data_IF_581684905945
#
_entry.id   IF_581684905945
#
_cell.length_a   1.000
_cell.length_b   1.000
_cell.length_c   1.000
_cell.angle_alpha   90.00
_cell.angle_beta   90.00
_cell.angle_gamma   90.00
#
_symmetry.space_group_name_H-M   'P 1'
#
loop_
_entity.id
_entity.type
_entity.pdbx_description
1 polymer ?
#
# COMPACT_ATOMS: atom_id res chain seq x y z
N UNK A 1 -27.11 -17.57 20.28
CA UNK A 1 -26.54 -19.03 19.15
C UNK A 1 -26.95 -18.61 17.85
N UNK A 2 -27.00 -17.89 16.38
CA UNK A 2 -27.10 -17.46 15.53
C UNK A 2 -26.68 -16.51 15.01
N UNK A 3 -25.39 -15.74 16.49
CA UNK A 3 -24.57 -14.93 15.68
C UNK A 3 -23.34 -15.51 15.93
N UNK A 4 -23.06 -16.50 16.56
CA UNK A 4 -21.60 -17.20 15.96
C UNK A 4 -21.14 -17.67 14.63
N UNK A 5 -22.45 -18.34 14.12
CA UNK A 5 -22.26 -18.91 12.90
C UNK A 5 -21.88 -17.75 11.83
N UNK A 6 -22.70 -16.97 11.86
CA UNK A 6 -22.50 -15.84 11.05
C UNK A 6 -21.04 -15.09 11.12
N UNK A 7 -20.93 -15.16 12.38
CA UNK A 7 -19.16 -14.48 12.49
C UNK A 7 -18.20 -15.87 11.68
N UNK A 8 -18.27 -16.66 12.17
CA UNK A 8 -17.73 -17.73 11.43
C UNK A 8 -17.54 -17.56 9.85
N UNK A 9 -18.87 -17.39 9.78
CA UNK A 9 -19.08 -17.31 8.02
C UNK A 9 -18.12 -16.30 7.40
N UNK A 10 -18.45 -15.13 8.44
CA UNK A 10 -17.66 -13.52 7.55
C UNK A 10 -15.77 -13.53 8.20
N UNK A 11 -15.55 -14.44 9.06
CA UNK A 11 -14.22 -14.71 9.20
C UNK A 11 -13.76 -15.71 8.45
N UNK A 12 -14.19 -16.50 7.81
CA UNK A 12 -13.82 -17.71 6.39
C UNK A 12 -13.93 -16.79 5.56
N UNK A 13 -15.41 -15.97 4.99
CA UNK A 13 -15.09 -15.29 4.25
C UNK A 13 -14.03 -13.86 3.66
N UNK A 14 -13.60 -13.56 4.76
CA UNK A 14 -12.61 -12.16 5.47
C UNK A 14 -11.18 -13.33 4.76
N UNK A 15 -10.95 -13.80 5.25
CA UNK A 15 -9.82 -15.25 5.18
C UNK A 15 -9.61 -15.35 3.84
N UNK A 16 -10.54 -16.05 3.22
CA UNK A 16 -10.68 -16.58 1.52
C UNK A 16 -10.41 -14.60 1.05
N UNK A 17 -11.33 -14.16 1.37
CA UNK A 17 -10.63 -12.79 0.34
C UNK A 17 -9.57 -12.15 0.72
N UNK A 18 -9.02 -12.70 1.71
CA UNK A 18 -7.35 -11.57 2.03
C UNK A 18 -6.32 -12.68 1.78
N UNK A 19 -6.72 -14.01 1.44
CA UNK A 19 -5.38 -14.80 1.00
C UNK A 19 -5.14 -15.13 -0.45
N UNK A 20 -5.13 -13.95 -0.92
CA UNK A 20 -4.48 -13.90 -2.36
C UNK A 20 -3.51 -12.65 -3.03
N UNK A 21 -2.70 -12.47 -1.91
CA UNK A 21 -1.91 -11.54 -1.93
C UNK A 21 -0.98 -11.10 -1.33
N UNK A 22 0.32 -12.31 -1.29
CA UNK A 22 1.29 -12.42 -0.77
C UNK A 22 2.34 -11.14 -1.41
N UNK A 23 2.16 -9.96 -1.25
CA UNK A 23 3.10 -9.36 -2.12
C UNK A 23 5.15 -10.21 -1.85
N UNK A 24 5.59 -10.79 -2.83
CA UNK A 24 6.64 -11.23 -2.32
C UNK A 24 8.03 -9.92 -2.14
N UNK A 25 8.25 -10.34 -0.85
CA UNK A 25 8.90 -8.76 -0.11
C UNK A 25 10.08 -7.96 -1.03
N UNK A 26 9.75 -6.68 -1.20
CA UNK A 26 10.61 -5.96 -2.14
C UNK A 26 11.82 -5.51 -1.23
N UNK A 27 12.85 -6.15 -0.75
CA UNK A 27 13.75 -5.66 -0.26
C UNK A 27 14.42 -4.68 -0.34
N UNK A 28 14.27 -3.68 -0.87
CA UNK A 28 15.00 -2.44 -1.38
C UNK A 28 14.74 -0.81 -1.25
N UNK A 29 13.36 -0.65 -1.10
CA UNK A 29 13.10 0.72 -0.99
C UNK A 29 11.89 0.96 0.48
N UNK A 30 12.71 2.11 1.45
CA UNK A 30 12.47 1.91 2.24
C UNK A 30 11.98 3.74 2.81
N UNK A 31 10.51 3.74 2.93
CA UNK A 31 9.86 5.17 2.42
C UNK A 31 10.14 5.85 1.16
N UNK A 32 9.25 6.80 1.22
CA UNK A 32 9.12 7.37 -0.15
C UNK A 32 10.16 7.49 -0.83
N UNK A 33 10.10 7.93 -2.19
CA UNK A 33 11.05 7.88 -3.45
C UNK A 33 10.16 8.62 -4.33
N UNK A 34 10.99 9.62 -4.49
CA UNK A 34 10.70 10.84 -5.76
C UNK A 34 11.24 10.16 -6.84
N UNK A 35 10.18 10.22 -7.84
CA UNK A 35 10.00 9.65 -9.44
C UNK A 35 10.20 10.28 -10.04
N UNK A 36 10.77 10.47 -11.25
CA UNK A 36 10.53 11.11 -12.63
C UNK A 36 10.00 10.19 -13.71
N UNK A 37 9.62 11.01 -14.93
CA UNK A 37 8.83 10.69 -15.69
C UNK A 37 10.16 9.55 -16.34
N UNK A 38 11.24 9.85 -16.54
CA UNK A 38 12.35 9.00 -16.75
C UNK A 38 12.50 7.59 -15.92
N UNK A 39 11.98 7.54 -15.07
CA UNK A 39 12.30 6.46 -13.86
C UNK A 39 11.06 5.66 -13.56
N UNK A 40 9.95 6.25 -13.87
CA UNK A 40 8.49 5.34 -13.46
C UNK A 40 8.46 4.36 -14.17
N UNK A 41 8.70 4.04 -15.38
CA UNK A 41 8.70 2.59 -16.12
C UNK A 41 9.23 1.33 -14.85
N UNK A 42 10.69 1.84 -14.57
CA UNK A 42 11.29 0.83 -13.99
C UNK A 42 11.04 0.93 -12.28
N UNK A 43 10.16 1.49 -11.96
CA UNK A 43 9.88 1.78 -10.21
C UNK A 43 8.58 0.98 -10.16
N UNK A 44 7.70 0.86 -11.25
CA UNK A 44 6.03 0.37 -10.68
C UNK A 44 6.89 -1.04 -10.98
N UNK A 45 7.58 -1.51 -12.45
CA UNK A 45 8.18 -3.27 -12.12
C UNK A 45 8.99 -3.20 -10.89
N UNK A 46 9.54 -2.65 -10.32
CA UNK A 46 10.45 -3.28 -9.14
C UNK A 46 9.26 -3.38 -7.97
N UNK A 47 8.31 -3.14 -7.97
CA UNK A 47 7.49 -3.76 -7.16
C UNK A 47 6.24 -4.17 -7.16
N UNK A 48 5.50 -5.50 -6.74
CA UNK A 48 4.23 -6.08 -7.43
C UNK A 48 2.88 -4.97 -6.61
N UNK A 49 3.15 -4.08 -5.87
CA UNK A 49 2.22 -3.09 -5.77
C UNK A 49 3.21 -1.46 -5.16
N UNK A 50 2.13 -0.33 -5.92
CA UNK A 50 3.58 0.19 -6.03
C UNK A 50 1.93 1.52 -5.57
N UNK A 51 2.45 2.49 -4.80
CA UNK A 51 1.50 3.64 -4.65
C UNK A 51 1.77 5.01 -4.99
N UNK A 52 1.74 5.73 -5.94
CA UNK A 52 2.31 6.76 -6.72
C UNK A 52 1.21 7.83 -6.19
N UNK A 53 2.21 8.90 -5.52
CA UNK A 53 1.91 10.47 -5.17
C UNK A 53 2.01 11.73 -5.88
N UNK A 54 0.96 11.94 -6.46
CA UNK A 54 1.23 13.38 -7.48
C UNK A 54 1.11 14.31 -7.17
N UNK A 55 1.94 14.62 -6.56
CA UNK A 55 1.64 16.33 -5.80
C UNK A 55 2.90 17.19 -6.43
N UNK A 56 2.20 18.49 -5.85
CA UNK A 56 3.09 19.54 -6.53
C UNK A 56 3.53 20.71 -5.67
N UNK A 57 4.75 21.79 -5.21
CA UNK A 57 4.96 22.46 -4.32
C UNK A 57 3.64 23.27 -4.05
N UNK A 58 3.29 23.79 -4.83
CA UNK A 58 1.90 24.69 -4.34
C UNK A 58 0.24 24.03 -4.17
N UNK A 59 0.63 22.82 -4.17
CA UNK A 59 -0.81 22.12 -3.81
C UNK A 59 -1.11 21.78 -2.49
N UNK A 60 -1.72 22.65 -1.96
CA UNK A 60 -1.55 22.72 0.06
C UNK A 60 -2.73 21.37 0.14
N UNK A 61 -3.38 21.09 -0.16
CA UNK A 61 -4.20 19.47 -0.07
C UNK A 61 -3.53 18.31 0.15
N UNK A 62 -2.46 18.12 -1.07
CA UNK A 62 -1.08 17.26 -1.09
C UNK A 62 -0.25 17.36 -0.18
N UNK A 63 0.17 18.61 0.51
CA UNK A 63 1.18 19.14 1.92
C UNK A 63 0.28 18.72 2.98
N UNK A 64 -0.89 18.49 3.09
CA UNK A 64 -1.64 18.02 4.41
C UNK A 64 -1.70 15.88 3.65
N UNK A 65 -1.23 15.86 3.17
CA UNK A 65 -1.50 14.44 2.96
C UNK A 65 -0.29 13.77 2.96
N UNK A 66 0.95 14.48 2.69
CA UNK A 66 2.16 13.78 2.82
C UNK A 66 2.48 13.17 4.15
N UNK A 67 2.10 13.69 5.30
CA UNK A 67 2.74 12.69 6.59
C UNK A 67 1.94 11.27 6.66
N UNK A 68 0.41 11.48 6.04
CA UNK A 68 0.01 10.27 5.64
C UNK A 68 0.54 9.14 5.02
N UNK A 69 1.51 9.41 3.88
CA UNK A 69 2.14 8.31 2.78
C UNK A 69 3.34 8.19 3.38
N UNK A 70 3.84 8.75 4.11
CA UNK A 70 5.06 8.37 5.15
C UNK A 70 4.71 7.35 6.02
N UNK A 71 3.38 7.55 6.73
CA UNK A 71 3.18 6.89 7.78
C UNK A 71 2.91 5.37 7.01
N UNK A 72 2.03 5.35 5.90
CA UNK A 72 1.90 4.32 5.19
C UNK A 72 2.83 3.36 4.49
N UNK A 73 3.79 4.52 4.12
CA UNK A 73 4.88 3.29 3.59
C UNK A 73 6.01 2.82 4.80
N UNK A 74 6.15 3.83 6.20
CA UNK A 74 6.51 2.95 6.96
C UNK A 74 6.04 1.70 7.57
N UNK A 75 4.12 1.63 7.59
CA UNK A 75 3.13 0.57 7.96
C UNK A 75 3.46 -0.94 6.96
N UNK A 76 4.01 -0.61 5.93
CA UNK A 76 3.98 -2.03 4.56
C UNK A 76 5.23 -1.71 4.80
N UNK A 77 6.30 -1.79 5.30
CA UNK A 77 7.64 -1.89 5.11
C UNK A 77 7.43 -3.78 5.81
N UNK A 78 8.49 -4.59 5.00
CA UNK A 78 8.40 -5.76 5.14
C UNK A 78 7.10 -6.62 5.18
N UNK A 79 5.93 -6.01 4.68
CA UNK A 79 4.54 -6.52 4.10
C UNK A 79 4.54 -6.91 2.85
#
# INVERSE_FOLDING_TARGET
>A
MVDDELAEIRRRKLEALMGQNELKGVNGLSGVTEVKDSTFEEFIRSAPLVIIDCWAPWCGPCRMLAPIMEQLAEEYQGK
#
